data_IF_382579756164
#
_entry.id   IF_382579756164
#
_cell.length_a   1.000
_cell.length_b   1.000
_cell.length_c   1.000
_cell.angle_alpha   90.00
_cell.angle_beta   90.00
_cell.angle_gamma   90.00
#
_symmetry.space_group_name_H-M   'P 1'
#
loop_
_entity.id
_entity.type
_entity.pdbx_description
1 polymer ?
#
# COMPACT_ATOMS: atom_id res chain seq x y z
N UNK A 1 18.50 6.57 -10.84
CA UNK A 1 17.70 6.09 -9.65
C UNK A 1 18.19 6.42 -8.28
N UNK A 2 17.21 7.27 -7.58
CA UNK A 2 17.36 7.37 -6.02
C UNK A 2 17.54 5.96 -5.36
N UNK A 3 18.23 5.90 -4.51
CA UNK A 3 18.52 4.80 -3.75
C UNK A 3 17.28 4.55 -2.22
N UNK A 4 16.41 4.09 -2.60
CA UNK A 4 15.58 3.96 -1.30
C UNK A 4 16.14 3.27 0.18
N UNK A 5 15.22 3.95 0.80
CA UNK A 5 15.86 4.55 2.10
C UNK A 5 14.36 4.24 2.96
N UNK A 6 14.94 4.52 4.20
CA UNK A 6 13.48 4.87 5.80
C UNK A 6 12.75 6.22 5.14
N UNK A 7 13.09 7.30 4.21
CA UNK A 7 12.88 8.42 4.22
C UNK A 7 12.08 8.67 3.12
N UNK A 8 12.32 7.47 1.96
CA UNK A 8 11.72 7.57 0.77
C UNK A 8 10.58 6.27 0.28
N UNK A 9 10.83 5.62 1.02
CA UNK A 9 10.06 4.19 0.59
C UNK A 9 8.49 4.65 0.53
N UNK A 10 8.00 5.33 1.16
CA UNK A 10 6.29 5.37 0.14
C UNK A 10 6.73 5.76 -0.91
N UNK A 11 5.45 5.28 -1.74
CA UNK A 11 5.26 5.30 -3.80
C UNK A 11 3.86 5.45 -3.43
N UNK A 12 3.91 6.33 -4.25
CA UNK A 12 2.14 6.85 -4.86
C UNK A 12 2.43 7.02 -6.38
N UNK A 13 1.21 6.04 -6.65
CA UNK A 13 1.09 5.88 -7.95
C UNK A 13 0.33 7.35 -8.60
N UNK A 14 1.42 7.78 -9.14
CA UNK A 14 1.13 9.36 -9.70
C UNK A 14 0.22 9.25 -10.59
N UNK A 15 -0.51 8.81 -11.78
CA UNK A 15 -1.84 8.99 -12.89
C UNK A 15 -3.04 9.24 -11.71
N UNK A 16 -3.22 7.86 -10.60
CA UNK A 16 -4.31 7.51 -9.32
C UNK A 16 -4.54 8.35 -8.59
N UNK A 17 -3.42 9.05 -7.74
CA UNK A 17 -3.27 9.95 -6.98
C UNK A 17 -3.76 11.36 -7.06
N UNK A 18 -2.74 11.82 -8.07
CA UNK A 18 -2.57 13.36 -8.78
C UNK A 18 -3.40 13.54 -9.92
N UNK A 19 -3.78 12.65 -11.03
CA UNK A 19 -4.58 13.04 -11.82
C UNK A 19 -6.12 12.51 -11.60
N UNK A 20 -6.51 11.37 -11.92
CA UNK A 20 -7.87 10.73 -11.56
C UNK A 20 -8.66 11.00 -10.54
N UNK A 21 -7.83 10.47 -9.20
CA UNK A 21 -8.95 11.61 -7.96
C UNK A 21 -9.07 12.72 -8.21
N UNK A 22 -8.41 13.87 -8.34
CA UNK A 22 -8.24 15.52 -8.35
C UNK A 22 -9.18 15.56 -9.24
N UNK A 23 -9.30 15.41 -10.64
CA UNK A 23 -9.89 15.24 -11.56
C UNK A 23 -11.74 14.69 -11.37
N UNK A 24 -11.93 13.64 -10.50
CA UNK A 24 -12.78 13.36 -10.52
C UNK A 24 -13.83 14.00 -9.57
N UNK A 25 -13.03 14.35 -8.43
CA UNK A 25 -13.71 15.46 -7.58
C UNK A 25 -13.97 16.85 -8.16
N UNK A 26 -13.21 17.28 -9.03
CA UNK A 26 -13.59 18.58 -9.79
C UNK A 26 -14.67 18.16 -10.70
N UNK A 27 -15.13 17.45 -11.02
CA UNK A 27 -16.36 16.59 -12.37
C UNK A 27 -17.34 16.53 -11.08
N UNK A 28 -17.35 16.08 -10.03
CA UNK A 28 -18.59 15.83 -9.16
C UNK A 28 -19.09 17.14 -8.16
N UNK A 29 -17.53 18.04 -7.95
CA UNK A 29 -17.89 19.25 -7.57
C UNK A 29 -18.86 20.08 -8.19
N UNK A 30 -18.43 19.98 -9.64
CA UNK A 30 -19.30 21.14 -10.69
C UNK A 30 -20.11 20.21 -10.73
N UNK A 31 -20.99 18.66 -10.80
CA UNK A 31 -21.91 18.33 -11.05
C UNK A 31 -23.00 18.99 -9.87
N UNK A 32 -22.42 18.45 -8.83
CA UNK A 32 -23.35 19.05 -7.53
C UNK A 32 -23.61 20.76 -7.88
N UNK A 33 -23.02 21.65 -7.83
CA UNK A 33 -23.10 22.89 -8.30
C UNK A 33 -24.01 23.12 -9.20
N UNK A 34 -24.40 22.42 -10.28
CA UNK A 34 -25.35 23.00 -11.61
C UNK A 34 -26.44 22.13 -11.00
N UNK A 35 -26.66 21.02 -10.07
CA UNK A 35 -27.95 20.63 -9.29
C UNK A 35 -28.98 21.84 -8.63
N UNK A 36 -27.99 22.92 -8.01
CA UNK A 36 -28.34 23.99 -7.14
C UNK A 36 -28.73 25.17 -8.47
N UNK A 37 -27.59 25.30 -9.49
CA UNK A 37 -27.71 26.27 -10.43
C UNK A 37 -28.61 26.62 -11.69
N UNK A 38 -29.00 24.82 -12.18
CA UNK A 38 -29.58 24.62 -13.12
C UNK A 38 -30.85 23.74 -12.99
N UNK A 39 -32.14 24.71 -12.47
CA UNK A 39 -33.41 23.83 -12.10
C UNK A 39 -33.82 23.21 -13.08
N UNK A 40 -33.82 23.63 -14.51
CA UNK A 40 -34.85 22.70 -15.65
C UNK A 40 -33.71 21.24 -15.74
N UNK A 41 -32.73 21.49 -15.38
CA UNK A 41 -31.59 20.07 -15.91
C UNK A 41 -31.04 19.28 -14.51
N UNK A 42 -31.72 19.87 -13.42
CA UNK A 42 -31.60 19.20 -11.93
C UNK A 42 -31.63 17.47 -11.88
N UNK A 43 -32.60 16.97 -12.28
CA UNK A 43 -32.50 15.64 -12.51
C UNK A 43 -31.28 14.61 -13.08
N UNK A 44 -30.69 15.74 -14.50
CA UNK A 44 -29.92 14.59 -15.43
C UNK A 44 -28.38 15.34 -14.03
N UNK A 45 -27.99 16.02 -13.63
CA UNK A 45 -26.80 16.64 -12.71
C UNK A 45 -27.17 16.41 -11.90
N UNK A 46 -28.46 14.77 -10.98
CA UNK A 46 -27.96 14.25 -9.84
C UNK A 46 -27.68 12.81 -10.69
N UNK A 47 -28.43 12.46 -11.66
CA UNK A 47 -27.67 10.92 -12.51
C UNK A 47 -25.96 11.33 -12.85
N UNK A 48 -25.43 12.22 -13.32
CA UNK A 48 -24.44 12.80 -13.48
C UNK A 48 -23.73 12.74 -12.02
N UNK A 49 -23.86 13.48 -11.28
CA UNK A 49 -23.22 13.19 -9.89
C UNK A 49 -23.22 11.98 -9.28
N UNK A 50 -24.36 10.96 -9.19
CA UNK A 50 -24.33 9.74 -8.50
C UNK A 50 -23.29 8.64 -9.69
N UNK A 51 -23.18 9.19 -10.68
CA UNK A 51 -22.41 7.99 -11.54
C UNK A 51 -20.95 8.69 -11.36
N UNK A 52 -20.88 9.67 -11.27
CA UNK A 52 -19.07 10.07 -10.77
C UNK A 52 -18.30 9.41 -9.36
N UNK A 53 -19.70 9.57 -8.70
CA UNK A 53 -19.78 8.90 -7.29
C UNK A 53 -19.19 7.61 -7.40
N UNK A 54 -19.96 6.97 -7.73
CA UNK A 54 -19.87 5.85 -8.39
C UNK A 54 -18.69 4.96 -8.79
N UNK A 55 -18.07 5.87 -10.02
CA UNK A 55 -16.78 5.88 -10.43
C UNK A 55 -16.04 5.68 -9.11
N UNK A 56 -15.90 6.86 -8.86
CA UNK A 56 -14.80 7.23 -7.28
C UNK A 56 -14.82 6.29 -6.70
N UNK A 57 -16.13 6.12 -6.21
CA UNK A 57 -16.37 4.82 -5.15
C UNK A 57 -15.13 3.37 -5.53
N UNK A 58 -15.74 3.23 -7.16
CA UNK A 58 -15.06 2.14 -7.67
C UNK A 58 -13.95 1.86 -7.56
N UNK A 59 -12.98 3.09 -8.33
CA UNK A 59 -11.81 3.31 -8.40
C UNK A 59 -11.00 3.30 -7.15
N UNK A 60 -11.61 3.79 -5.98
CA UNK A 60 -11.51 3.39 -4.50
C UNK A 60 -11.54 2.18 -4.50
N UNK A 61 -12.16 1.24 -4.15
CA UNK A 61 -12.28 0.14 -4.07
C UNK A 61 -11.36 -1.03 -5.09
N UNK A 62 -11.08 -0.40 -5.65
CA UNK A 62 -10.06 -1.82 -6.50
C UNK A 62 -8.56 -1.70 -6.36
N UNK A 63 -8.55 0.09 -5.99
CA UNK A 63 -7.29 -0.17 -5.10
C UNK A 63 -6.79 -0.67 -3.32
N UNK A 64 -8.07 -0.26 -2.63
CA UNK A 64 -7.94 -0.07 -1.57
C UNK A 64 -8.14 -1.67 -1.17
N UNK A 65 -9.46 -2.46 -1.39
CA UNK A 65 -9.55 -3.84 -1.30
C UNK A 65 -8.73 -4.79 -1.92
N UNK A 66 -8.56 -4.74 -3.20
CA UNK A 66 -8.15 -5.87 -4.45
C UNK A 66 -6.54 -5.41 -4.71
N UNK A 67 -6.31 -4.63 -5.02
CA UNK A 67 -4.35 -3.94 -4.93
C UNK A 67 -3.87 -4.38 -4.14
N UNK A 68 -4.31 -3.67 -2.84
CA UNK A 68 -3.49 -3.71 -1.81
C UNK A 68 -3.33 -5.19 -0.92
N UNK A 69 -4.66 -6.02 -0.74
CA UNK A 69 -4.94 -7.33 -0.28
C UNK A 69 -4.25 -8.38 -1.06
N UNK A 70 -4.02 -8.08 -2.35
CA UNK A 70 -3.08 -9.14 -3.42
C UNK A 70 -1.78 -8.83 -3.49
N UNK A 71 -1.31 -7.29 -3.20
CA UNK A 71 0.05 -6.82 -3.00
C UNK A 71 0.53 -7.49 -1.62
N UNK A 72 -0.48 -7.67 -0.51
CA UNK A 72 0.07 -8.00 0.78
C UNK A 72 0.12 -9.56 0.68
N UNK A 73 -0.34 -10.32 0.23
CA UNK A 73 -0.10 -11.40 0.19
C UNK A 73 1.02 -12.15 -0.73
N UNK A 74 1.72 -11.23 -1.71
CA UNK A 74 2.33 -11.66 -2.46
C UNK A 74 3.64 -10.95 -1.83
N UNK A 75 3.83 -9.95 -1.01
CA UNK A 75 4.98 -9.81 -0.27
C UNK A 75 5.41 -11.03 0.32
N UNK A 76 4.06 -11.70 1.86
CA UNK A 76 3.91 -12.31 2.76
C UNK A 76 4.30 -13.47 1.93
N UNK A 77 3.99 -13.75 0.72
CA UNK A 77 4.68 -15.18 -0.01
C UNK A 77 5.93 -14.71 -0.68
N UNK A 78 6.60 -13.86 -0.93
CA UNK A 78 7.87 -13.66 -1.20
C UNK A 78 8.81 -13.60 0.10
N UNK A 79 8.49 -13.24 1.14
CA UNK A 79 8.83 -13.20 2.35
C UNK A 79 9.26 -14.40 3.13
N UNK A 80 8.27 -15.45 2.52
CA UNK A 80 8.40 -16.88 3.57
C UNK A 80 8.88 -17.45 2.65
N UNK A 81 9.42 -17.28 1.33
CA UNK A 81 10.40 -18.27 0.22
C UNK A 81 12.20 -17.52 0.46
N UNK A 82 12.10 -16.41 0.58
CA UNK A 82 12.99 -15.78 0.70
C UNK A 82 13.72 -16.78 2.64
N UNK A 83 12.97 -16.34 3.39
CA UNK A 83 13.39 -17.00 4.66
C UNK A 83 13.55 -18.26 4.73
N UNK A 84 12.54 -19.35 4.09
CA UNK A 84 13.20 -20.61 3.76
C UNK A 84 14.38 -20.62 2.83
N UNK A 85 14.51 -20.06 1.94
CA UNK A 85 15.96 -20.21 1.30
C UNK A 85 17.41 -19.96 1.84
N UNK A 86 17.02 -18.99 3.18
CA UNK A 86 18.17 -18.83 3.92
C UNK A 86 18.36 -19.70 5.10
N UNK A 87 17.49 -19.92 5.44
CA UNK A 87 17.33 -19.98 6.42
C UNK A 87 17.27 -21.88 6.63
N UNK A 88 16.69 -22.33 5.90
CA UNK A 88 16.13 -23.75 5.56
C UNK A 88 14.57 -23.85 6.41
N UNK A 89 14.14 -22.66 7.35
CA UNK A 89 13.22 -22.76 8.53
C UNK A 89 12.05 -21.97 7.67
N UNK A 90 11.17 -22.51 8.05
CA UNK A 90 9.55 -22.01 7.34
C UNK A 90 9.22 -20.71 8.67
N UNK A 91 8.82 -19.64 7.73
CA UNK A 91 8.87 -18.53 8.60
C UNK A 91 7.57 -18.76 9.33
N UNK A 92 6.46 -19.57 8.60
CA UNK A 92 5.17 -19.87 9.44
C UNK A 92 4.60 -19.61 10.33
N UNK A 93 5.84 -20.66 11.01
CA UNK A 93 6.70 -20.74 12.46
C UNK A 93 6.60 -19.82 13.45
N UNK A 94 7.28 -18.38 12.63
CA UNK A 94 7.12 -17.16 13.49
C UNK A 94 6.01 -16.29 13.62
N UNK A 95 5.43 -16.19 12.09
CA UNK A 95 4.73 -15.78 11.28
C UNK A 95 2.88 -14.99 12.82
N UNK A 96 2.91 -15.63 13.14
CA UNK A 96 1.57 -15.43 13.94
C UNK A 96 2.13 -14.58 15.59
N UNK A 97 3.08 -14.62 15.53
CA UNK A 97 3.81 -13.93 16.50
C UNK A 97 4.30 -12.18 15.99
N UNK A 98 4.05 -11.91 14.68
CA UNK A 98 4.42 -10.58 14.18
C UNK A 98 3.25 -10.08 13.25
N UNK A 99 3.30 -8.97 13.20
CA UNK A 99 1.89 -7.76 13.03
C UNK A 99 2.74 -8.10 11.68
N UNK A 100 1.39 -7.61 10.65
CA UNK A 100 1.26 -7.14 9.19
C UNK A 100 2.67 -6.00 9.15
N UNK A 101 2.60 -5.34 9.93
CA UNK A 101 3.13 -4.21 9.94
C UNK A 101 4.90 -3.78 9.74
N UNK A 102 5.17 -5.45 11.02
CA UNK A 102 6.52 -6.15 10.81
C UNK A 102 7.29 -6.77 10.19
N UNK A 103 6.23 -7.42 9.72
CA UNK A 103 6.45 -8.47 8.34
C UNK A 103 6.41 -7.58 7.56
N UNK A 104 5.84 -6.73 7.15
CA UNK A 104 5.69 -5.30 5.80
C UNK A 104 7.27 -5.00 5.67
N UNK A 105 7.98 -4.56 7.14
CA UNK A 105 9.26 -4.24 7.63
C UNK A 105 10.42 -4.81 6.96
N UNK A 106 10.24 -5.87 7.35
CA UNK A 106 11.12 -7.03 7.12
C UNK A 106 11.97 -7.29 5.71
N UNK A 107 10.40 -7.19 4.84
CA UNK A 107 10.53 -7.00 3.30
C UNK A 107 12.04 -6.19 2.93
N UNK A 108 11.77 -5.51 3.43
CA UNK A 108 13.24 -4.56 2.91
C UNK A 108 14.54 -4.79 3.31
N UNK A 109 14.38 -5.67 4.37
CA UNK A 109 16.02 -6.14 4.87
C UNK A 109 16.69 -7.01 3.82
N UNK A 110 17.86 -6.81 3.73
CA UNK A 110 18.56 -7.33 2.51
C UNK A 110 18.65 -9.07 3.37
N UNK A 111 18.95 -9.82 2.45
CA UNK A 111 19.56 -11.08 3.04
C UNK A 111 20.24 -11.41 3.96
N UNK A 112 21.23 -10.87 3.93
CA UNK A 112 22.00 -11.46 5.39
C UNK A 112 21.76 -10.45 7.08
N UNK A 113 20.90 -9.76 6.67
CA UNK A 113 20.41 -9.20 7.92
C UNK A 113 18.94 -9.67 8.07
N UNK A 114 18.16 -10.36 7.32
CA UNK A 114 17.00 -10.60 7.58
C UNK A 114 16.87 -11.98 8.51
N UNK A 115 17.75 -12.69 8.39
CA UNK A 115 17.32 -13.62 9.63
C UNK A 115 17.51 -13.29 11.30
N UNK A 116 18.63 -12.37 11.43
CA UNK A 116 18.96 -11.44 12.31
C UNK A 116 17.99 -10.90 12.79
N UNK A 117 17.68 -9.96 11.86
CA UNK A 117 16.51 -8.66 12.44
C UNK A 117 15.11 -9.37 12.35
N UNK A 118 14.80 -10.48 12.19
CA UNK A 118 13.52 -11.37 12.57
C UNK A 118 13.52 -11.46 13.72
N UNK A 119 15.02 -12.35 14.41
CA UNK A 119 15.12 -12.78 15.28
C UNK A 119 14.67 -11.52 16.96
N UNK A 120 15.76 -10.63 16.08
CA UNK A 120 15.49 -9.32 16.94
C UNK A 120 13.98 -8.64 17.45
N UNK A 121 13.23 -9.02 16.30
CA UNK A 121 11.76 -8.26 15.58
C UNK A 121 10.89 -8.82 16.85
N UNK A 122 11.03 -10.17 17.18
CA UNK A 122 10.28 -11.10 18.39
C UNK A 122 11.06 -10.96 19.25
N UNK A 123 12.18 -11.14 19.57
CA UNK A 123 12.34 -11.04 21.25
C UNK A 123 12.34 -9.45 21.55
N UNK A 124 12.89 -8.49 21.09
CA UNK A 124 12.53 -7.08 21.62
C UNK A 124 10.88 -6.58 21.18
N UNK A 125 10.47 -6.85 20.57
CA UNK A 125 8.96 -6.70 20.17
C UNK A 125 9.16 -5.38 19.30
N UNK A 126 10.02 -5.52 18.55
CA UNK A 126 10.06 -4.00 17.83
C UNK A 126 9.35 -3.73 17.08
N UNK A 127 8.76 -2.51 16.98
CA UNK A 127 7.60 -1.79 15.61
C UNK A 127 7.67 -1.80 14.34
N UNK A 128 6.95 -2.44 12.85
CA UNK A 128 7.23 -1.65 12.25
C UNK A 128 8.73 -0.82 11.53
N UNK A 129 8.32 0.50 12.27
CA UNK A 129 8.85 1.44 11.98
C UNK A 129 10.36 1.15 12.94
N UNK A 130 10.79 1.01 13.77
CA UNK A 130 11.91 0.38 14.59
C UNK A 130 12.35 -0.48 13.54
N UNK A 131 11.72 -1.56 12.88
CA UNK A 131 12.70 -2.68 12.14
C UNK A 131 13.14 -2.05 10.86
N UNK A 132 11.82 -0.88 10.13
CA UNK A 132 12.57 -0.53 9.08
C UNK A 132 13.57 1.24 9.41
N UNK A 133 14.37 1.51 10.53
CA UNK A 133 15.14 1.81 10.96
C UNK A 133 16.39 1.41 11.49
N UNK A 134 16.33 -0.30 11.74
CA UNK A 134 17.34 -0.95 12.04
C UNK A 134 17.71 -1.34 10.67
N UNK A 135 17.35 -1.18 9.78
CA UNK A 135 18.01 -1.92 8.43
C UNK A 135 19.32 -0.88 7.75
N UNK A 136 20.31 -1.53 7.87
CA UNK A 136 21.75 -1.01 7.43
C UNK A 136 21.65 -0.73 6.09
N UNK A 137 21.36 -2.20 5.02
CA UNK A 137 21.54 -2.00 3.52
C UNK A 137 20.16 -2.62 2.92
N UNK A 138 19.25 -1.35 2.40
CA UNK A 138 18.17 -1.43 2.12
C UNK A 138 17.63 -2.08 0.76
N UNK A 139 16.99 -3.19 1.05
CA UNK A 139 16.69 -4.09 -0.61
C UNK A 139 15.53 -3.37 -1.17
N UNK A 140 15.96 -2.55 -2.23
CA UNK A 140 15.05 -1.60 -3.04
C UNK A 140 13.74 -2.72 -3.19
N UNK A 141 12.09 -2.09 -3.25
CA UNK A 141 11.09 -2.98 -3.71
C UNK A 141 10.71 -1.60 -4.81
N UNK A 142 10.95 -1.79 -5.95
CA UNK A 142 10.35 -1.57 -7.18
C UNK A 142 9.30 -1.76 -7.63
N UNK A 143 8.69 -2.87 -7.51
CA UNK A 143 7.26 -3.70 -7.53
C UNK A 143 6.09 -3.06 -7.16
N UNK A 144 6.26 -1.89 -6.29
CA UNK A 144 4.79 -2.34 -5.65
C UNK A 144 3.86 -1.01 -6.62
N UNK A 145 2.63 -0.66 -5.96
CA UNK A 145 1.84 -0.39 -6.86
C UNK A 145 1.27 1.28 -6.13
#
# INVERSE_FOLDING_TARGET
MKTQSYSNHIRYYAPHHFVLYPLLLILLGTAIYFIFSREAERAIWIFISIGLFLIFWLAFMLRQHYALTLQDRIVRLELRYRYFALTGERLELFENQLSQSQLFALRFAPDDELPGLLKRALQENLSGNSIKKSIINWKPDHHRV
#
